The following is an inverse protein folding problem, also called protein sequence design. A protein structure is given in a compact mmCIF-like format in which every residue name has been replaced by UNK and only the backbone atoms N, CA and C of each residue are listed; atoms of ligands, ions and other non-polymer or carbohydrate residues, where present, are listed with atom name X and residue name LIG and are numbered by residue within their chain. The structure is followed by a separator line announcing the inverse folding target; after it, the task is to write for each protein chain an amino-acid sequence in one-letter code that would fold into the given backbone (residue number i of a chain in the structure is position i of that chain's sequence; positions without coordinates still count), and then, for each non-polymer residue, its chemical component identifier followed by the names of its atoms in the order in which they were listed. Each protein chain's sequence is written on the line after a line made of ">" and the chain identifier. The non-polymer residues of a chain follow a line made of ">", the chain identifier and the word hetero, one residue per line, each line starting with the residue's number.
data_IF_800504034855
#
_entry.id   IF_800504034855
#
_cell.length_a   1.000
_cell.length_b   1.000
_cell.length_c   1.000
_cell.angle_alpha   90.00
_cell.angle_beta   90.00
_cell.angle_gamma   90.00
#
_symmetry.space_group_name_H-M   'P 1'
#
loop_
_entity.id
_entity.type
_entity.pdbx_description
1 polymer ?
#
# COMPACT_ATOMS: atom_id res chain seq x y z
N UNK A 1 -11.13 2.80 -12.70
CA UNK A 1 -12.42 2.28 -13.29
C UNK A 1 -12.09 1.34 -13.99
N UNK A 2 -12.54 0.21 -14.26
CA UNK A 2 -12.68 -0.86 -15.46
C UNK A 2 -13.94 -0.55 -16.07
N UNK A 3 -13.77 -0.55 -17.50
CA UNK A 3 -15.23 -0.53 -18.25
C UNK A 3 -15.62 -2.04 -18.60
N UNK A 4 -17.19 -1.99 -18.68
CA UNK A 4 -17.76 -3.05 -18.85
C UNK A 4 -18.24 -3.44 -20.22
N UNK A 5 -17.74 -3.75 -21.09
CA UNK A 5 -18.29 -4.26 -22.38
C UNK A 5 -17.98 -4.84 -23.34
N UNK A 6 -18.37 -5.35 -24.53
CA UNK A 6 -18.01 -6.12 -25.74
C UNK A 6 -18.78 -7.61 -25.06
N UNK A 7 -18.01 -8.66 -24.46
CA UNK A 7 -18.71 -9.76 -23.78
C UNK A 7 -18.68 -9.78 -22.22
N UNK A 8 -17.85 -8.43 -21.75
CA UNK A 8 -18.08 -8.62 -20.21
C UNK A 8 -19.68 -7.19 -19.91
N UNK A 9 -20.40 -7.22 -20.49
CA UNK A 9 -21.35 -6.40 -20.53
C UNK A 9 -21.82 -6.60 -19.16
N UNK A 10 -22.43 -5.37 -18.42
CA UNK A 10 -23.06 -5.40 -17.35
C UNK A 10 -24.33 -6.18 -16.69
N UNK A 11 -25.27 -7.37 -16.43
CA UNK A 11 -26.42 -7.36 -16.32
C UNK A 11 -27.39 -6.26 -15.69
N UNK A 12 -27.97 -5.39 -16.42
CA UNK A 12 -28.56 -4.66 -15.60
C UNK A 12 -30.15 -5.05 -15.11
N UNK A 13 -30.78 -6.60 -15.28
CA UNK A 13 -31.79 -7.00 -14.97
C UNK A 13 -32.84 -6.82 -16.20
N UNK A 14 -33.88 -6.12 -15.86
CA UNK A 14 -34.67 -5.58 -17.12
C UNK A 14 -34.75 -4.39 -17.94
N UNK A 15 -33.23 -4.28 -17.90
CA UNK A 15 -32.09 -3.76 -18.75
C UNK A 15 -31.28 -4.30 -19.76
N UNK A 16 -31.26 -5.68 -19.30
CA UNK A 16 -30.51 -6.62 -20.05
C UNK A 16 -28.88 -6.10 -19.80
N UNK A 17 -27.82 -6.40 -20.91
CA UNK A 17 -26.90 -6.17 -21.06
C UNK A 17 -26.31 -4.97 -21.97
N UNK A 18 -25.96 -4.35 -19.95
CA UNK A 18 -25.30 -2.63 -20.99
C UNK A 18 -23.73 -2.48 -20.66
N UNK A 19 -23.35 -1.60 -21.33
CA UNK A 19 -22.07 -1.37 -21.17
C UNK A 19 -21.96 -0.15 -19.98
N UNK A 20 -21.75 -0.23 -19.27
CA UNK A 20 -21.13 0.33 -17.78
C UNK A 20 -19.45 0.37 -17.19
N UNK A 21 -19.82 1.13 -16.47
CA UNK A 21 -18.28 1.64 -15.21
C UNK A 21 -18.22 0.97 -14.19
N UNK A 22 -17.34 -0.15 -13.47
CA UNK A 22 -17.16 -0.38 -12.55
C UNK A 22 -15.80 -0.04 -11.74
N UNK A 23 -15.78 0.34 -10.36
CA UNK A 23 -15.03 1.34 -9.41
C UNK A 23 -15.29 0.63 -8.64
N UNK A 24 -14.04 0.35 -7.45
CA UNK A 24 -13.61 0.39 -6.01
C UNK A 24 -13.40 1.13 -5.49
N UNK A 25 -14.01 2.24 -4.18
CA UNK A 25 -13.77 2.58 -2.82
C UNK A 25 -13.36 1.93 -1.85
N UNK A 26 -12.46 2.46 -0.95
CA UNK A 26 -12.31 2.86 0.25
C UNK A 26 -13.65 2.97 0.94
N UNK A 27 -14.35 3.02 1.70
CA UNK A 27 -15.26 3.40 2.98
C UNK A 27 -14.67 4.26 4.26
N UNK A 28 -13.96 2.75 4.76
CA UNK A 28 -12.81 2.71 5.87
C UNK A 28 -11.65 2.33 5.88
N UNK A 29 -10.71 2.54 7.04
CA UNK A 29 -9.50 1.59 6.73
C UNK A 29 -9.56 0.80 8.28
N UNK A 30 -9.45 -0.13 8.68
CA UNK A 30 -9.45 -0.79 10.07
C UNK A 30 -7.82 -0.50 9.99
N UNK A 31 -7.99 -0.90 11.75
CA UNK A 31 -6.66 -0.72 12.55
C UNK A 31 -5.59 -1.18 11.95
N UNK A 32 -5.79 -2.53 11.66
CA UNK A 32 -4.16 -3.45 11.31
C UNK A 32 -5.03 -3.66 9.89
N UNK A 33 -3.95 -3.41 8.94
CA UNK A 33 -4.08 -3.59 7.41
C UNK A 33 -3.21 -5.03 6.80
N UNK A 34 -3.72 -5.87 6.36
CA UNK A 34 -2.98 -6.94 5.88
C UNK A 34 -2.99 -6.59 4.05
N UNK A 35 -1.67 -6.43 3.63
CA UNK A 35 -1.62 -6.29 2.04
C UNK A 35 -0.87 -7.16 1.82
N UNK A 36 -1.40 -8.53 1.04
CA UNK A 36 -0.86 -9.45 0.14
C UNK A 36 -0.27 -8.59 -0.94
N UNK A 37 1.02 -9.47 -1.08
CA UNK A 37 1.55 -8.84 -2.25
C UNK A 37 1.18 -10.12 -3.46
N UNK A 38 0.41 -10.16 -4.28
CA UNK A 38 0.13 -11.01 -5.34
C UNK A 38 1.08 -11.51 -6.39
N UNK A 39 2.21 -12.37 -5.66
CA UNK A 39 3.33 -12.39 -6.31
C UNK A 39 3.49 -13.80 -7.12
N UNK A 40 2.26 -14.36 -7.15
CA UNK A 40 2.18 -15.60 -8.22
C UNK A 40 1.31 -15.25 -9.43
N UNK A 41 1.66 -15.96 -10.32
CA UNK A 41 1.11 -15.43 -11.91
C UNK A 41 0.91 -17.26 -12.49
N UNK A 42 -0.20 -17.27 -13.36
CA UNK A 42 0.00 -18.51 -13.87
C UNK A 42 0.29 -17.97 -15.51
N UNK A 43 1.64 -18.67 -15.86
CA UNK A 43 2.77 -18.92 -17.20
C UNK A 43 1.85 -19.65 -17.99
N UNK A 44 1.02 -19.43 -18.66
CA UNK A 44 0.31 -20.02 -20.46
C UNK A 44 1.16 -20.99 -21.10
N UNK A 45 2.32 -20.45 -20.95
CA UNK A 45 3.94 -20.89 -22.18
C UNK A 45 4.21 -22.20 -21.15
N UNK A 46 4.29 -21.92 -20.07
CA UNK A 46 5.27 -22.78 -19.06
C UNK A 46 4.34 -23.64 -18.91
N UNK A 47 2.87 -23.79 -18.39
CA UNK A 47 1.72 -24.27 -18.24
C UNK A 47 1.72 -24.44 -16.99
N UNK A 48 2.52 -23.38 -16.14
CA UNK A 48 2.79 -23.26 -14.37
C UNK A 48 3.13 -22.31 -13.86
N UNK A 49 2.44 -22.44 -12.41
CA UNK A 49 2.54 -21.06 -11.86
C UNK A 49 4.24 -20.64 -11.37
N UNK A 50 4.07 -19.35 -11.87
CA UNK A 50 5.75 -19.08 -11.17
C UNK A 50 5.69 -17.31 -10.36
N UNK A 51 6.78 -17.36 -9.80
CA UNK A 51 7.02 -16.06 -8.76
C UNK A 51 7.09 -15.35 -9.21
N UNK A 52 6.40 -14.40 -9.44
CA UNK A 52 7.05 -12.61 -9.50
C UNK A 52 7.93 -12.20 -8.84
N UNK A 53 9.59 -12.43 -8.99
CA UNK A 53 10.11 -11.75 -8.10
C UNK A 53 10.72 -10.52 -8.48
N UNK A 54 9.77 -9.44 -9.26
CA UNK A 54 10.25 -8.32 -9.44
C UNK A 54 10.08 -7.31 -8.57
N UNK A 55 11.19 -6.19 -8.17
CA UNK A 55 11.43 -5.78 -7.40
C UNK A 55 9.91 -4.73 -7.57
N UNK A 56 9.45 -4.66 -6.35
CA UNK A 56 8.68 -4.15 -5.06
C UNK A 56 8.62 -2.90 -4.11
N UNK A 57 8.49 -1.84 -4.43
CA UNK A 57 8.92 -1.22 -2.69
C UNK A 57 7.61 -0.71 -2.26
N UNK A 58 7.57 -0.72 -0.82
CA UNK A 58 6.65 -0.49 0.37
C UNK A 58 7.41 0.57 1.31
N UNK A 59 6.80 1.40 1.36
CA UNK A 59 7.14 2.17 2.67
C UNK A 59 7.28 1.93 3.72
N UNK A 60 7.67 2.69 4.95
CA UNK A 60 7.82 2.64 6.26
C UNK A 60 6.02 2.92 7.05
N UNK A 61 6.15 4.73 6.10
CA UNK A 61 4.71 5.06 6.56
C UNK A 61 3.69 5.03 5.45
N UNK A 62 2.83 4.31 5.33
CA UNK A 62 1.92 3.80 4.09
C UNK A 62 0.65 5.36 4.13
N UNK A 63 0.57 6.00 3.53
CA UNK A 63 -0.67 7.41 3.56
C UNK A 63 -1.70 6.53 2.65
N UNK A 64 -2.77 6.41 2.86
CA UNK A 64 -3.92 5.88 2.14
C UNK A 64 -5.09 7.10 1.97
N UNK A 65 -4.87 8.83 2.54
CA UNK A 65 -5.82 9.31 2.57
C UNK A 65 -6.38 9.49 0.96
N UNK A 66 -5.42 9.59 0.17
CA UNK A 66 -6.03 9.68 -1.13
C UNK A 66 -6.86 8.74 -1.99
N UNK A 67 -7.09 7.72 -1.16
CA UNK A 67 -7.89 6.39 -1.26
C UNK A 67 -9.30 6.59 -0.78
N UNK A 68 -9.48 7.45 0.50
CA UNK A 68 -10.49 7.76 1.45
C UNK A 68 -11.31 8.48 0.43
N UNK A 69 -12.46 8.50 0.26
CA UNK A 69 -13.47 9.39 -0.06
C UNK A 69 -14.32 9.81 0.49
N UNK A 70 -13.13 11.13 0.91
CA UNK A 70 -13.86 12.26 1.89
C UNK A 70 -15.24 11.93 1.20
N UNK A 71 -16.35 12.34 1.80
CA UNK A 71 -17.96 12.70 1.08
C UNK A 71 -18.06 13.79 0.79
N UNK A 72 -17.40 14.55 -0.27
CA UNK A 72 -17.18 15.29 -0.94
C UNK A 72 -18.44 14.93 -1.81
N UNK A 73 -19.46 15.36 -1.48
CA UNK A 73 -20.81 15.94 -2.36
C UNK A 73 -20.33 17.38 -2.53
N UNK A 74 -19.50 17.92 -3.60
CA UNK A 74 -19.79 18.85 -4.28
C UNK A 74 -19.32 18.66 -5.77
N UNK A 75 -20.21 18.59 -6.48
CA UNK A 75 -20.43 18.45 -7.67
C UNK A 75 -19.81 20.40 -7.82
N UNK A 76 -18.84 20.67 -8.31
CA UNK A 76 -18.47 21.83 -8.72
C UNK A 76 -18.49 22.04 -10.23
N UNK A 77 -20.04 22.81 -11.00
CA UNK A 77 -20.33 22.65 -12.39
C UNK A 77 -19.42 23.99 -12.19
N UNK A 78 -18.51 24.21 -12.88
CA UNK A 78 -18.54 25.69 -13.75
C UNK A 78 -17.00 25.27 -14.76
N UNK A 79 -16.76 24.76 -16.35
CA UNK A 79 -16.16 25.30 -17.37
C UNK A 79 -15.30 26.58 -16.99
N UNK A 80 -14.39 26.51 -18.07
CA UNK A 80 -13.19 27.41 -18.81
C UNK A 80 -12.46 27.84 -17.98
N UNK A 81 -10.76 28.12 -18.75
CA UNK A 81 -10.25 29.62 -18.95
C UNK A 81 -8.53 28.57 -18.75
N UNK A 82 -7.80 28.98 -19.68
CA UNK A 82 -6.23 29.06 -19.59
C UNK A 82 -5.87 30.11 -19.08
N UNK A 83 -4.93 29.95 -17.89
CA UNK A 83 -3.95 31.24 -17.72
C UNK A 83 -2.47 30.48 -17.16
N UNK A 84 -1.64 30.86 -17.82
CA UNK A 84 -0.02 30.45 -17.48
C UNK A 84 0.61 31.30 -16.38
N UNK A 85 1.29 30.84 -15.57
CA UNK A 85 1.40 31.20 -14.32
C UNK A 85 3.04 30.81 -13.70
N UNK A 86 4.01 31.07 -14.17
CA UNK A 86 5.38 30.42 -13.85
C UNK A 86 5.37 30.00 -11.77
N UNK A 87 5.39 29.24 -11.01
CA UNK A 87 5.33 29.20 -9.57
C UNK A 87 6.24 28.23 -9.21
N UNK A 88 7.45 28.47 -8.87
CA UNK A 88 8.63 27.87 -8.26
C UNK A 88 8.01 26.41 -7.44
N UNK A 89 8.24 25.48 -7.50
CA UNK A 89 7.94 24.08 -6.70
C UNK A 89 9.46 24.01 -6.19
N UNK A 90 9.38 24.32 -4.93
CA UNK A 90 10.23 24.33 -4.01
C UNK A 90 10.12 22.69 -3.70
N UNK A 91 11.20 21.59 -3.92
CA UNK A 91 11.52 20.03 -3.52
C UNK A 91 11.96 20.66 -2.24
N UNK A 92 10.92 19.95 -1.64
CA UNK A 92 11.02 19.66 -0.18
C UNK A 92 11.81 18.45 0.16
N UNK A 93 13.43 18.17 -0.18
CA UNK A 93 13.82 16.76 0.47
C UNK A 93 14.69 17.58 1.76
N UNK A 94 13.94 17.50 2.62
CA UNK A 94 14.28 17.38 3.88
C UNK A 94 14.43 15.93 4.22
N UNK A 95 16.16 15.60 4.68
CA UNK A 95 16.16 14.53 4.71
C UNK A 95 16.51 14.52 6.33
N UNK A 96 15.11 13.90 7.39
CA UNK A 96 14.89 13.73 8.87
C UNK A 96 15.57 13.09 9.29
N UNK A 97 15.85 12.52 10.19
CA UNK A 97 16.62 11.72 10.96
C UNK A 97 15.39 10.30 11.32
N UNK A 98 15.82 9.23 11.27
CA UNK A 98 14.48 8.80 11.78
C UNK A 98 13.97 8.57 12.99
N UNK A 99 14.31 9.28 14.14
CA UNK A 99 13.82 9.44 15.39
C UNK A 99 12.86 10.75 15.29
N UNK A 100 12.89 11.95 14.29
CA UNK A 100 12.03 12.96 14.91
C UNK A 100 10.63 12.19 13.95
N UNK A 101 10.38 11.35 13.18
CA UNK A 101 8.93 10.40 12.90
C UNK A 101 8.72 10.45 13.79
N UNK A 102 9.11 9.32 14.32
CA UNK A 102 8.35 8.59 15.77
C UNK A 102 8.34 9.21 16.77
N UNK A 103 8.71 10.14 17.44
CA UNK A 103 8.31 11.40 18.28
C UNK A 103 7.19 11.91 17.62
N UNK A 104 6.60 12.49 16.59
CA UNK A 104 5.64 13.29 16.20
C UNK A 104 4.71 11.85 15.96
N UNK A 105 5.06 11.14 15.74
CA UNK A 105 4.00 9.45 15.58
C UNK A 105 3.35 9.96 17.15
N UNK A 106 3.49 9.88 17.93
CA UNK A 106 3.47 9.61 19.47
C UNK A 106 2.25 10.63 19.82
N UNK A 107 2.82 12.41 19.43
CA UNK A 107 2.25 13.15 20.04
C UNK A 107 1.23 13.27 19.03
N UNK A 108 0.35 12.87 18.16
CA UNK A 108 -0.82 12.20 17.61
C UNK A 108 -1.72 11.27 18.26
N UNK A 109 -1.42 10.67 19.10
CA UNK A 109 -1.92 9.57 20.20
C UNK A 109 -2.98 10.49 21.14
N UNK A 110 -2.49 11.55 21.49
CA UNK A 110 -3.07 12.12 22.64
C UNK A 110 -4.03 13.36 22.09
N UNK A 111 -4.06 13.64 20.65
CA UNK A 111 -5.21 14.80 20.66
C UNK A 111 -6.57 13.76 19.59
N UNK A 112 -7.49 14.50 20.51
CA UNK A 112 -8.82 13.67 20.32
C UNK A 112 -9.47 13.97 18.78
N UNK A 113 -8.82 14.57 17.87
CA UNK A 113 -9.05 15.31 16.24
C UNK A 113 -8.36 15.32 15.49
N UNK A 114 -7.28 14.85 15.53
CA UNK A 114 -6.26 14.85 14.05
C UNK A 114 -5.62 13.29 14.18
N UNK A 115 -6.30 12.25 13.83
CA UNK A 115 -6.18 11.05 13.62
C UNK A 115 -6.56 11.10 12.16
N UNK A 116 -5.18 11.25 11.12
CA UNK A 116 -5.95 11.50 9.96
C UNK A 116 -6.32 10.00 9.12
N UNK A 117 -7.08 9.89 8.82
CA UNK A 117 -7.84 8.72 8.06
C UNK A 117 -7.12 7.74 7.54
N UNK A 118 -5.73 7.33 7.82
CA UNK A 118 -5.41 6.66 6.57
C UNK A 118 -3.74 6.26 6.73
N UNK A 119 -3.33 7.09 7.67
CA UNK A 119 -1.80 6.83 8.17
C UNK A 119 -1.60 5.40 9.00
N UNK A 120 -0.71 5.04 8.15
CA UNK A 120 -0.20 3.20 8.64
C UNK A 120 1.16 3.18 8.71
N UNK A 121 1.78 2.68 9.80
CA UNK A 121 3.11 2.42 10.30
C UNK A 121 2.81 0.81 9.81
N UNK A 122 4.49 0.63 9.04
CA UNK A 122 4.67 -0.34 8.67
C UNK A 122 5.00 -1.41 10.34
N UNK A 123 4.60 -2.15 10.25
CA UNK A 123 4.41 -3.54 11.44
C UNK A 123 5.50 -4.65 11.30
N UNK A 124 5.11 -5.66 10.14
CA UNK A 124 5.61 -6.94 9.66
C UNK A 124 5.68 -7.04 8.07
N UNK A 125 7.05 -7.35 8.00
CA UNK A 125 7.17 -7.89 6.49
C UNK A 125 7.33 -9.27 6.63
N UNK A 126 6.37 -10.40 5.82
CA UNK A 126 6.37 -11.34 5.69
C UNK A 126 7.52 -11.71 4.41
N UNK A 127 8.40 -12.49 4.71
CA UNK A 127 9.35 -12.79 3.35
C UNK A 127 9.84 -14.29 2.34
N UNK A 128 9.49 -14.61 1.23
CA UNK A 128 9.58 -15.90 1.17
C UNK A 128 10.28 -16.18 0.02
N UNK A 129 11.70 -16.84 0.62
CA UNK A 129 12.74 -17.11 -0.51
C UNK A 129 12.59 -18.54 -0.95
N UNK A 130 12.90 -18.74 -2.18
CA UNK A 130 12.30 -19.37 -2.92
C UNK A 130 10.91 -19.58 -4.01
N UNK A 131 10.40 -20.61 -5.07
CA UNK A 131 9.75 -20.34 -5.83
C UNK A 131 7.78 -20.85 -5.53
N UNK A 132 7.27 -21.57 -6.23
CA UNK A 132 5.99 -22.09 -5.79
C UNK A 132 5.56 -23.49 -5.35
N UNK A 133 6.75 -24.36 -5.78
CA UNK A 133 7.22 -25.63 -5.27
C UNK A 133 7.60 -25.60 -3.75
N UNK A 134 8.28 -24.72 -3.09
CA UNK A 134 9.03 -24.90 -2.02
C UNK A 134 9.94 -23.54 -1.84
N UNK A 135 9.89 -23.34 -0.77
CA UNK A 135 10.84 -22.33 -0.51
C UNK A 135 10.88 -22.00 1.75
N UNK A 136 11.76 -20.89 1.66
CA UNK A 136 11.61 -20.69 3.41
C UNK A 136 10.93 -19.10 3.81
N UNK A 137 10.24 -19.42 4.73
CA UNK A 137 9.78 -18.27 4.99
C UNK A 137 10.21 -17.69 6.38
N UNK A 138 10.62 -16.34 5.80
CA UNK A 138 11.20 -15.47 7.45
C UNK A 138 10.06 -14.13 7.76
N UNK A 139 10.15 -13.90 8.89
CA UNK A 139 9.48 -12.37 8.91
C UNK A 139 9.96 -11.92 9.71
N UNK A 140 10.57 -9.95 9.34
CA UNK A 140 10.90 -9.41 9.75
C UNK A 140 9.39 -8.27 10.44
N UNK A 141 9.69 -8.39 11.95
CA UNK A 141 8.86 -7.45 12.85
C UNK A 141 8.63 -6.07 13.62
N UNK A 142 8.18 -5.34 13.64
CA UNK A 142 8.51 -4.17 14.76
C UNK A 142 7.46 -4.00 15.95
N UNK A 143 8.01 -5.28 16.86
CA UNK A 143 6.62 -5.33 17.60
C UNK A 143 5.97 -4.16 18.41
N UNK A 144 6.85 -2.91 18.94
CA UNK A 144 6.67 -1.95 19.70
C UNK A 144 6.30 -0.78 18.90
N UNK A 145 6.60 -0.78 17.34
CA UNK A 145 6.22 0.46 16.55
C UNK A 145 7.44 1.40 16.95
N UNK A 146 8.80 1.03 17.54
CA UNK A 146 9.48 2.39 17.57
C UNK A 146 10.66 2.08 16.90
N UNK A 147 10.81 1.33 15.63
CA UNK A 147 11.75 0.78 14.88
C UNK A 147 12.68 0.22 15.56
N UNK A 148 12.65 -0.53 16.35
CA UNK A 148 13.36 -2.03 16.61
C UNK A 148 13.01 -3.01 16.02
N UNK A 149 13.68 -3.84 14.95
CA UNK A 149 13.27 -4.36 14.17
C UNK A 149 14.22 -6.01 14.66
N UNK A 150 13.32 -7.17 14.22
CA UNK A 150 14.13 -8.11 14.32
C UNK A 150 13.14 -9.14 13.18
N UNK A 151 14.51 -9.93 13.06
CA UNK A 151 14.35 -11.46 12.40
C UNK A 151 13.77 -12.53 12.91
N UNK A 152 12.79 -13.23 12.49
CA UNK A 152 12.23 -14.49 13.12
C UNK A 152 12.46 -15.31 12.04
N UNK A 153 13.31 -16.09 12.08
CA UNK A 153 13.80 -16.99 11.01
C UNK A 153 13.88 -18.58 12.12
N UNK A 154 12.54 -19.42 11.94
CA UNK A 154 11.75 -20.25 12.76
C UNK A 154 12.57 -20.34 14.05
N UNK A 155 13.60 -20.78 14.75
CA UNK A 155 13.58 -20.79 16.35
C UNK A 155 14.60 -20.06 16.23
N UNK A 156 15.11 -19.19 15.40
CA UNK A 156 16.31 -18.03 15.68
C UNK A 156 15.78 -16.71 15.73
N UNK A 157 15.71 -15.85 16.43
CA UNK A 157 15.49 -14.62 16.90
C UNK A 157 16.88 -13.93 16.98
N UNK A 158 16.56 -12.49 15.82
CA UNK A 158 17.87 -11.97 15.79
C UNK A 158 18.01 -10.44 15.51
N UNK A 159 18.52 -9.37 16.01
CA UNK A 159 17.82 -8.11 15.64
C UNK A 159 18.39 -7.61 14.56
N UNK A 160 17.60 -6.60 13.69
CA UNK A 160 18.42 -6.32 12.23
C UNK A 160 17.84 -5.04 12.18
N UNK A 161 18.34 -3.95 11.41
CA UNK A 161 17.82 -2.82 10.66
C UNK A 161 16.76 -2.48 10.36
N UNK A 162 16.27 -1.47 10.11
CA UNK A 162 14.97 -1.04 9.33
C UNK A 162 14.74 -1.54 7.82
N UNK A 163 16.74 -1.00 7.34
CA UNK A 163 16.71 -1.04 6.09
C UNK A 163 16.88 -2.93 5.54
N UNK A 164 17.66 -3.57 6.33
CA UNK A 164 17.40 -5.06 6.02
C UNK A 164 16.29 -5.49 6.24
N UNK A 165 14.97 -5.05 6.83
CA UNK A 165 13.88 -5.04 6.40
C UNK A 165 13.18 -4.93 5.78
N UNK A 166 12.81 -3.84 5.46
CA UNK A 166 12.38 -3.29 3.88
C UNK A 166 13.26 -3.71 2.96
N UNK A 167 14.48 -3.16 2.85
CA UNK A 167 14.74 -2.82 1.55
C UNK A 167 15.33 -4.71 0.99
N UNK A 168 16.03 -5.22 1.96
CA UNK A 168 16.59 -6.75 1.31
C UNK A 168 15.25 -7.45 1.27
N UNK A 169 14.03 -7.45 1.89
CA UNK A 169 12.78 -7.78 1.76
C UNK A 169 11.84 -7.49 -0.09
N UNK A 170 12.13 -6.11 -0.51
CA UNK A 170 12.40 -6.06 -1.89
C UNK A 170 12.85 -6.71 -2.79
N UNK A 171 14.00 -7.58 -2.48
CA UNK A 171 14.86 -8.35 -3.25
C UNK A 171 14.53 -9.80 -3.32
N UNK A 172 13.28 -10.31 -3.45
CA UNK A 172 12.91 -11.84 -2.61
C UNK A 172 13.84 -13.22 -3.58
#
# INVERSE_FOLDING_TARGET
>A
VETLDGENKYDAGNFGLQAAEKGVIFTRFPPVLYLQLMRFQYDCVMDANVKINDRFEFPYFLYLDKYFLASSGQRSSTDTGYASGEGEVSSITSTLSGVDEIERSRQCINSENDCMPGRYLLHAVLVHSGDNHGGHYVAYLNPKGDNRWYKFDDDVVSRCSRREAINMASFP
#
